data_IF_186429150564
#
_entry.id   IF_186429150564
#
_cell.length_a   1.000
_cell.length_b   1.000
_cell.length_c   1.000
_cell.angle_alpha   90.00
_cell.angle_beta   90.00
_cell.angle_gamma   90.00
#
_symmetry.space_group_name_H-M   'P 1'
#
loop_
_entity.id
_entity.type
_entity.pdbx_description
1 polymer ?
#
# COMPACT_ATOMS: atom_id res chain seq x y z
N UNK A 1 16.55 0.48 -9.71
CA UNK A 1 15.60 -0.50 -8.90
C UNK A 1 15.08 -0.03 -7.53
N UNK A 2 13.75 0.22 -7.77
CA UNK A 2 13.12 0.41 -6.57
C UNK A 2 12.70 -0.82 -5.72
N UNK A 3 13.28 -1.67 -5.24
CA UNK A 3 12.66 -2.91 -4.81
C UNK A 3 11.20 -2.60 -3.85
N UNK A 4 10.76 -3.88 -3.84
CA UNK A 4 9.36 -3.65 -3.14
C UNK A 4 9.06 -3.13 -1.98
N UNK A 5 8.40 -2.17 -1.56
CA UNK A 5 8.33 -1.00 -0.48
C UNK A 5 8.06 -1.99 0.62
N UNK A 6 8.54 -1.55 1.81
CA UNK A 6 8.94 -2.22 3.33
C UNK A 6 7.13 -2.52 3.30
N UNK A 7 6.30 -1.42 2.93
CA UNK A 7 4.65 -1.30 3.64
C UNK A 7 4.11 -2.37 2.26
N UNK A 8 4.47 -2.63 1.36
CA UNK A 8 3.44 -3.39 0.73
C UNK A 8 3.94 -4.62 0.84
N UNK A 9 5.48 -5.16 1.36
CA UNK A 9 5.52 -6.16 2.09
C UNK A 9 4.87 -7.02 3.58
N UNK A 10 4.46 -5.82 3.86
CA UNK A 10 3.40 -5.83 5.37
C UNK A 10 1.92 -5.85 5.00
N UNK A 11 1.37 -5.41 4.03
CA UNK A 11 0.08 -5.38 3.42
C UNK A 11 -0.10 -6.82 2.73
N UNK A 12 0.63 -7.71 2.30
CA UNK A 12 1.09 -8.81 1.54
C UNK A 12 0.97 -10.00 2.70
N UNK A 13 1.16 -9.33 3.59
CA UNK A 13 1.61 -10.44 5.09
C UNK A 13 -0.01 -10.15 6.04
N UNK A 14 -0.54 -8.91 5.95
CA UNK A 14 -1.87 -8.39 6.59
C UNK A 14 -1.10 -7.91 7.90
N UNK A 15 0.05 -7.49 7.95
CA UNK A 15 0.64 -7.13 9.25
C UNK A 15 0.26 -5.95 9.96
N UNK A 16 -0.56 -5.72 10.32
CA UNK A 16 -0.78 -4.33 10.71
C UNK A 16 -0.63 -3.56 11.95
N UNK A 17 0.44 -3.78 12.63
CA UNK A 17 1.38 -3.77 13.14
C UNK A 17 2.79 -3.10 12.66
N UNK A 18 3.11 -4.01 11.67
CA UNK A 18 4.10 -3.46 10.90
C UNK A 18 4.06 -2.49 10.08
N UNK A 19 2.43 -2.32 9.69
CA UNK A 19 1.89 -1.54 8.71
C UNK A 19 2.12 0.28 9.59
N UNK A 20 1.74 0.13 11.00
CA UNK A 20 1.92 0.83 11.60
C UNK A 20 3.05 1.50 12.14
N UNK A 21 3.79 0.76 12.38
CA UNK A 21 5.63 1.31 12.58
C UNK A 21 6.05 1.95 11.36
N UNK A 22 5.73 1.24 10.10
CA UNK A 22 6.03 1.73 9.23
C UNK A 22 5.81 3.43 9.16
N UNK A 23 4.48 3.73 8.89
CA UNK A 23 3.33 4.70 8.68
C UNK A 23 4.21 5.77 9.94
N UNK A 24 4.55 5.10 11.05
CA UNK A 24 5.03 6.13 12.33
C UNK A 24 6.71 6.62 11.86
N UNK A 25 7.04 5.88 10.86
CA UNK A 25 8.40 5.60 10.75
C UNK A 25 8.80 7.13 9.37
N UNK A 26 7.45 7.50 8.85
CA UNK A 26 7.27 8.41 7.60
C UNK A 26 7.17 7.42 6.31
N UNK A 27 7.03 6.44 6.71
CA UNK A 27 6.98 5.44 5.03
C UNK A 27 6.14 6.33 4.39
N UNK A 28 6.50 6.52 3.08
CA UNK A 28 6.03 7.41 1.64
C UNK A 28 4.78 6.07 1.84
N UNK A 29 3.33 6.10 1.69
CA UNK A 29 2.01 4.87 1.16
C UNK A 29 2.02 5.02 -0.24
N UNK A 30 2.70 6.21 -0.80
CA UNK A 30 2.13 5.83 -2.63
C UNK A 30 3.55 5.86 -3.29
N UNK A 31 4.21 5.24 -2.77
CA UNK A 31 5.39 4.70 -3.27
C UNK A 31 4.97 3.31 -4.01
N UNK A 32 5.59 3.55 -5.59
CA UNK A 32 5.03 2.12 -6.61
C UNK A 32 6.30 1.44 -6.69
N UNK A 33 5.94 -0.31 -6.27
CA UNK A 33 6.87 -1.13 -6.92
C UNK A 33 7.07 -1.04 -8.29
N UNK A 34 8.28 -1.98 -8.77
CA UNK A 34 9.17 -1.92 -10.47
C UNK A 34 7.60 -1.89 -11.40
N UNK A 35 6.79 -2.58 -10.89
CA UNK A 35 5.52 -2.88 -11.48
C UNK A 35 4.31 -1.46 -11.35
N UNK A 36 4.94 -0.37 -10.92
CA UNK A 36 3.36 0.64 -10.48
C UNK A 36 2.48 0.59 -9.53
N UNK A 37 2.69 -0.70 -8.40
CA UNK A 37 1.57 -0.69 -7.66
C UNK A 37 2.10 -0.05 -6.11
N UNK A 38 1.13 -0.22 -6.00
CA UNK A 38 0.98 1.07 -4.41
C UNK A 38 0.20 0.36 -3.58
N UNK A 39 0.54 0.22 -1.79
CA UNK A 39 0.31 -0.64 -1.20
C UNK A 39 -1.14 -0.25 -0.78
N UNK A 40 -2.04 0.26 -1.50
CA UNK A 40 -3.29 0.36 -1.65
C UNK A 40 -3.82 -0.25 -2.70
N UNK A 41 -3.02 -0.18 -4.15
CA UNK A 41 -3.48 -1.14 -5.53
C UNK A 41 -3.23 -2.69 -4.84
N UNK A 42 -2.05 -3.26 -3.96
CA UNK A 42 -2.08 -4.37 -3.22
C UNK A 42 -3.42 -4.64 -2.22
N UNK A 43 -3.49 -3.67 -1.42
CA UNK A 43 -4.37 -4.26 -0.45
C UNK A 43 -6.41 -4.69 -1.21
N UNK A 44 -6.27 -4.08 -2.34
CA UNK A 44 -7.12 -4.13 -3.15
C UNK A 44 -7.49 -5.62 -3.87
N UNK A 45 -6.27 -5.68 -4.59
CA UNK A 45 -5.82 -7.14 -5.15
C UNK A 45 -5.77 -8.28 -4.17
N UNK A 46 -5.37 -8.24 -3.19
CA UNK A 46 -6.09 -9.17 -1.84
C UNK A 46 -7.07 -9.35 -1.24
N UNK A 47 -8.03 -8.46 -1.67
CA UNK A 47 -9.54 -8.20 -1.14
C UNK A 47 -9.72 -8.29 0.10
N UNK A 48 -8.59 -7.51 0.72
CA UNK A 48 -8.14 -7.03 2.28
C UNK A 48 -8.71 -5.28 2.68
N UNK A 49 -10.07 -5.23 2.45
CA UNK A 49 -11.01 -3.76 2.67
C UNK A 49 -10.51 -3.71 4.30
N UNK A 50 -10.38 -4.49 5.07
CA UNK A 50 -9.65 -3.88 6.09
C UNK A 50 -8.07 -2.83 5.99
N UNK A 51 -7.59 -3.56 5.08
CA UNK A 51 -5.91 -2.74 4.81
C UNK A 51 -6.27 -1.71 4.11
N UNK A 52 -7.24 -2.02 2.86
CA UNK A 52 -7.56 -0.67 2.18
C UNK A 52 -8.10 0.52 3.03
N UNK A 53 -8.90 0.22 4.30
CA UNK A 53 -9.21 1.24 4.89
C UNK A 53 -8.33 1.50 6.22
N UNK A 54 -7.76 0.99 6.54
CA UNK A 54 -6.38 1.38 7.55
C UNK A 54 -5.37 2.58 6.35
N UNK A 55 -4.89 2.18 5.43
CA UNK A 55 -4.70 2.63 4.25
C UNK A 55 -4.72 4.34 3.93
N UNK A 56 -5.82 4.08 3.69
CA UNK A 56 -6.75 5.28 3.09
C UNK A 56 -7.21 7.05 4.45
N UNK A 57 -7.24 6.03 5.87
CA UNK A 57 -6.79 6.50 7.23
C UNK A 57 -5.70 7.36 7.15
N UNK A 58 -4.75 6.55 6.64
CA UNK A 58 -3.52 6.82 6.92
C UNK A 58 -3.12 7.95 5.76
N UNK A 59 -3.71 8.37 5.13
CA UNK A 59 -3.55 9.61 3.65
C UNK A 59 -2.89 8.69 2.21
N UNK A 60 -3.21 7.15 2.34
CA UNK A 60 -2.72 6.71 1.44
C UNK A 60 -3.96 7.59 0.13
N UNK A 61 -3.35 7.60 -1.08
CA UNK A 61 -4.16 8.59 -2.68
C UNK A 61 -4.48 7.12 -3.00
N UNK A 62 -5.83 7.27 -2.89
CA UNK A 62 -6.53 6.17 -3.31
C UNK A 62 -6.53 6.39 -5.42
N UNK A 63 -6.19 7.59 -5.99
CA UNK A 63 -6.01 7.80 -7.43
C UNK A 63 -4.44 7.37 -7.62
N UNK A 64 -3.22 7.20 -6.90
CA UNK A 64 -2.22 7.03 -7.10
C UNK A 64 -2.34 5.01 -7.17
N UNK A 65 -3.38 4.96 -7.12
CA UNK A 65 -3.44 2.99 -8.33
C UNK A 65 -2.76 3.16 -9.19
N UNK A 66 -2.42 1.83 -9.25
CA UNK A 66 -1.18 1.32 -10.67
C UNK A 66 -2.04 1.88 -12.05
N UNK A 67 -1.24 2.18 -12.47
CA UNK A 67 -1.55 2.63 -14.14
C UNK A 67 -2.47 1.42 -14.76
N UNK A 68 -2.73 0.41 -14.20
CA UNK A 68 -3.82 -0.86 -14.54
C UNK A 68 -5.64 0.28 -14.27
N UNK A 69 -5.64 1.33 -14.70
CA UNK A 69 -6.98 2.43 -15.00
C UNK A 69 -7.81 1.32 -14.89
N UNK A 70 -8.47 1.63 -13.32
CA UNK A 70 -9.50 1.64 -13.43
C UNK A 70 -10.88 2.42 -13.92
N UNK A 71 -11.15 2.29 -14.86
CA UNK A 71 -11.61 2.90 -16.07
C UNK A 71 -13.16 1.93 -16.22
#
# INVERSE_FOLDING_TARGET
>A
RHGTPAVMRAVRRGDLEEMERLVGEGCDLNETNDGGWTALSEAVSLHRPDLVDFLLQRGADANCASSVGWA
#
